data_IF_464652771718
#
_entry.id   IF_464652771718
#
_cell.length_a   1.000
_cell.length_b   1.000
_cell.length_c   1.000
_cell.angle_alpha   90.00
_cell.angle_beta   90.00
_cell.angle_gamma   90.00
#
_symmetry.space_group_name_H-M   'P 1'
#
loop_
_entity.id
_entity.type
_entity.pdbx_description
1 polymer ?
#
# COMPACT_ATOMS: atom_id res chain seq x y z
N UNK A 1 -5.81 20.67 -21.06
CA UNK A 1 -5.74 21.39 -19.77
C UNK A 1 -6.88 21.02 -18.68
N UNK A 2 -8.12 21.61 -18.96
CA UNK A 2 -9.25 21.17 -17.79
C UNK A 2 -9.93 20.33 -17.98
N UNK A 3 -9.37 19.44 -18.90
CA UNK A 3 -10.04 18.38 -18.65
C UNK A 3 -8.95 16.78 -18.25
N UNK A 4 -8.32 17.19 -17.74
CA UNK A 4 -7.41 16.20 -17.11
C UNK A 4 -7.55 16.64 -15.32
N UNK A 5 -7.80 18.27 -15.46
CA UNK A 5 -8.13 18.73 -14.36
C UNK A 5 -9.27 18.13 -13.52
N UNK A 6 -10.41 17.79 -14.58
CA UNK A 6 -12.10 16.97 -14.42
C UNK A 6 -11.68 15.90 -13.94
N UNK A 7 -10.71 14.91 -14.95
CA UNK A 7 -10.45 13.77 -14.52
C UNK A 7 -9.21 13.71 -13.01
N UNK A 8 -9.02 14.39 -12.96
CA UNK A 8 -8.06 14.39 -11.65
C UNK A 8 -9.03 14.10 -10.48
N UNK A 9 -10.18 15.29 -10.33
CA UNK A 9 -11.10 16.01 -9.48
C UNK A 9 -12.22 14.46 -9.56
N UNK A 10 -12.51 13.60 -10.92
CA UNK A 10 -13.17 12.54 -10.86
C UNK A 10 -12.65 11.17 -9.71
N UNK A 11 -11.35 10.97 -10.20
CA UNK A 11 -10.77 10.09 -9.88
C UNK A 11 -10.45 10.39 -8.15
N UNK A 12 -9.84 11.37 -7.74
CA UNK A 12 -9.98 11.81 -6.34
C UNK A 12 -11.55 11.23 -5.41
N UNK A 13 -12.93 11.93 -6.18
CA UNK A 13 -14.16 11.88 -5.35
C UNK A 13 -14.78 10.63 -5.73
N UNK A 14 -14.44 9.75 -7.15
CA UNK A 14 -15.55 9.44 -7.22
C UNK A 14 -15.76 8.32 -6.21
N UNK A 15 -14.71 7.53 -6.22
CA UNK A 15 -14.60 6.27 -5.23
C UNK A 15 -15.11 6.31 -3.97
N UNK A 16 -15.10 7.36 -3.33
CA UNK A 16 -15.77 7.51 -1.77
C UNK A 16 -17.67 8.11 -2.04
N UNK A 17 -17.94 8.79 -3.43
CA UNK A 17 -19.12 9.01 -3.71
C UNK A 17 -20.06 7.71 -4.16
N UNK A 18 -19.67 6.85 -4.86
CA UNK A 18 -20.18 5.81 -5.63
C UNK A 18 -19.76 4.50 -5.52
N UNK A 19 -20.68 3.49 -4.80
CA UNK A 19 -20.55 2.05 -4.75
C UNK A 19 -19.99 1.42 -5.48
N UNK A 20 -20.52 1.40 -6.61
CA UNK A 20 -20.02 1.10 -8.31
C UNK A 20 -18.89 1.19 -8.36
N UNK A 21 -17.99 2.43 -8.25
CA UNK A 21 -17.06 2.98 -8.79
C UNK A 21 -15.96 2.38 -7.72
N UNK A 22 -16.39 2.54 -5.99
CA UNK A 22 -15.63 1.49 -4.96
C UNK A 22 -15.47 0.41 -5.16
N UNK A 23 -16.58 -0.82 -6.01
CA UNK A 23 -16.28 -2.13 -6.30
C UNK A 23 -15.32 -2.42 -7.27
N UNK A 24 -15.18 -1.43 -7.87
CA UNK A 24 -14.94 -1.76 -9.67
C UNK A 24 -13.28 -0.82 -9.77
N UNK A 25 -12.33 -0.69 -8.76
CA UNK A 25 -11.63 0.21 -8.98
C UNK A 25 -10.55 0.28 -9.82
N UNK A 26 -10.39 -1.10 -10.40
CA UNK A 26 -9.74 -1.07 -11.26
C UNK A 26 -10.21 -0.81 -12.73
N UNK A 27 -11.32 -1.16 -13.15
CA UNK A 27 -11.96 -0.54 -14.22
C UNK A 27 -12.29 0.37 -14.23
N UNK A 28 -12.66 1.35 -13.25
CA UNK A 28 -12.62 2.54 -12.94
C UNK A 28 -11.13 3.82 -13.53
N UNK A 29 -10.51 3.40 -13.21
CA UNK A 29 -9.20 3.33 -13.38
C UNK A 29 -8.83 3.03 -15.07
N UNK A 30 -8.86 2.07 -15.68
CA UNK A 30 -8.76 1.66 -16.43
C UNK A 30 -9.38 2.71 -17.58
N UNK A 31 -11.16 3.05 -17.59
CA UNK A 31 -11.19 4.38 -18.11
C UNK A 31 -10.96 5.71 -17.49
N UNK A 32 -10.45 5.56 -16.70
CA UNK A 32 -9.78 7.50 -16.55
C UNK A 32 -8.56 7.23 -16.94
N UNK A 33 -7.54 6.15 -17.00
CA UNK A 33 -6.12 6.34 -17.68
C UNK A 33 -6.42 6.50 -19.49
N UNK A 34 -7.70 5.61 -20.10
CA UNK A 34 -7.95 5.65 -21.03
C UNK A 34 -8.27 7.18 -21.58
N UNK A 35 -9.04 7.77 -21.17
CA UNK A 35 -9.65 9.13 -21.19
C UNK A 35 -8.45 10.36 -20.85
N UNK A 36 -7.70 10.27 -20.07
CA UNK A 36 -5.97 10.79 -19.21
C UNK A 36 -5.86 10.78 -20.66
N UNK A 37 -5.26 9.89 -21.34
CA UNK A 37 -4.29 9.87 -22.22
C UNK A 37 -4.66 10.26 -23.49
N UNK A 38 -5.90 10.12 -23.63
CA UNK A 38 -6.38 10.39 -25.27
C UNK A 38 -6.45 12.50 -24.74
N UNK A 39 -7.10 12.65 -23.62
CA UNK A 39 -7.45 14.00 -23.88
C UNK A 39 -5.96 15.02 -23.47
N UNK A 40 -5.15 14.50 -22.89
CA UNK A 40 -3.78 14.58 -23.25
C UNK A 40 -2.81 15.08 -24.17
N UNK A 41 -3.14 13.81 -25.43
CA UNK A 41 -3.18 14.08 -26.93
C UNK A 41 -1.94 12.46 -26.49
N UNK A 42 -1.33 12.05 -25.36
CA UNK A 42 -0.13 11.09 -25.30
C UNK A 42 -0.40 9.56 -26.05
N UNK A 43 -1.73 9.57 -25.92
CA UNK A 43 -2.44 8.11 -26.64
C UNK A 43 -1.68 7.87 -27.86
N UNK A 44 -0.77 6.91 -28.24
CA UNK A 44 -0.36 6.12 -28.89
C UNK A 44 -0.04 4.37 -29.11
N UNK A 45 0.08 4.09 -30.00
CA UNK A 45 0.16 2.29 -30.02
C UNK A 45 1.18 2.14 -29.21
N UNK A 46 2.68 2.63 -29.46
CA UNK A 46 3.69 2.27 -28.37
C UNK A 46 3.01 2.30 -26.57
N UNK A 47 2.55 3.39 -26.60
CA UNK A 47 1.90 3.46 -25.04
C UNK A 47 0.63 3.01 -24.68
N UNK A 48 -0.18 1.96 -25.72
CA UNK A 48 -0.84 1.21 -25.30
C UNK A 48 0.00 -0.32 -25.18
N UNK A 49 0.96 -0.60 -26.19
CA UNK A 49 1.96 -1.56 -25.86
C UNK A 49 2.11 -1.27 -25.02
N UNK A 50 3.05 -0.74 -24.23
CA UNK A 50 3.53 -0.57 -22.63
C UNK A 50 2.82 -0.78 -22.13
N UNK A 51 1.43 -0.65 -21.69
CA UNK A 51 0.25 -0.35 -20.76
C UNK A 51 0.02 -1.57 -20.95
N UNK A 52 0.28 -2.59 -21.65
CA UNK A 52 -0.83 -3.63 -21.85
C UNK A 52 1.00 -5.07 -21.62
N UNK A 53 1.80 -4.54 -21.70
CA UNK A 53 2.99 -5.51 -21.28
C UNK A 53 3.63 -5.49 -19.55
N UNK A 54 3.31 -3.72 -19.67
CA UNK A 54 4.13 -3.68 -18.26
C UNK A 54 3.58 -4.48 -17.12
N UNK A 55 2.48 -4.81 -17.40
CA UNK A 55 1.77 -5.91 -15.67
C UNK A 55 1.44 -6.84 -15.90
N UNK A 56 2.18 -7.57 -17.59
CA UNK A 56 2.60 -9.35 -17.65
C UNK A 56 2.95 -9.65 -16.40
N UNK A 57 4.07 -9.51 -16.06
CA UNK A 57 5.54 -9.84 -14.79
C UNK A 57 4.36 -9.88 -13.80
N UNK A 58 3.71 -8.43 -13.19
CA UNK A 58 3.54 -8.32 -11.98
C UNK A 58 2.35 -9.37 -11.75
N UNK A 59 1.14 -9.72 -13.13
CA UNK A 59 0.09 -10.35 -12.63
C UNK A 59 0.34 -11.75 -12.45
N UNK A 60 1.85 -11.83 -13.10
CA UNK A 60 2.45 -13.29 -12.88
C UNK A 60 2.58 -13.94 -11.48
N UNK A 61 3.76 -12.69 -11.26
CA UNK A 61 4.48 -12.89 -9.87
C UNK A 61 2.83 -13.03 -8.66
N UNK A 62 1.73 -11.76 -9.21
CA UNK A 62 0.72 -11.88 -8.24
C UNK A 62 -0.08 -13.10 -7.94
N UNK A 63 -0.62 -14.01 -9.32
CA UNK A 63 -0.93 -14.95 -9.35
C UNK A 63 0.05 -16.11 -8.65
N UNK A 64 1.06 -16.28 -9.15
CA UNK A 64 2.33 -17.53 -8.64
C UNK A 64 2.67 -17.21 -6.72
N UNK A 65 2.09 -16.04 -6.02
CA UNK A 65 2.70 -15.96 -4.91
C UNK A 65 0.99 -16.77 -4.20
N UNK A 66 0.11 -15.77 -4.95
CA UNK A 66 -1.18 -16.25 -4.09
C UNK A 66 -1.48 -17.84 -4.16
N UNK A 67 -1.13 -18.60 -5.16
CA UNK A 67 -0.65 -20.26 -5.06
C UNK A 67 0.31 -20.57 -3.88
N UNK A 68 1.37 -20.03 -3.72
CA UNK A 68 2.20 -20.27 -3.16
C UNK A 68 1.67 -20.40 -1.55
N UNK A 69 0.79 -19.18 -1.31
CA UNK A 69 0.60 -19.18 0.02
C UNK A 69 -1.14 -19.77 0.36
N UNK A 70 -1.65 -20.10 -0.72
CA UNK A 70 -2.89 -21.19 -0.38
C UNK A 70 -2.24 -22.47 0.00
N UNK A 71 -1.26 -23.01 -0.51
CA UNK A 71 -0.56 -24.15 -0.44
C UNK A 71 0.21 -24.13 0.93
N UNK A 72 0.38 -23.02 1.44
CA UNK A 72 1.42 -23.29 2.60
C UNK A 72 0.56 -22.65 4.00
N UNK A 73 -1.36 -22.11 3.95
CA UNK A 73 -1.64 -21.99 4.98
C UNK A 73 -1.39 -22.78 5.88
N UNK A 74 -2.17 -24.27 5.84
CA UNK A 74 -1.87 -24.98 6.94
C UNK A 74 -0.40 -24.85 7.64
N UNK A 75 0.59 -25.34 7.29
CA UNK A 75 1.84 -25.29 7.72
C UNK A 75 2.30 -24.06 8.49
N UNK A 76 1.75 -22.81 7.90
CA UNK A 76 1.59 -21.87 8.51
C UNK A 76 1.10 -21.54 9.95
N UNK A 77 -0.38 -21.90 9.88
CA UNK A 77 -1.11 -21.71 10.88
C UNK A 77 -0.07 -22.87 12.09
N UNK A 78 0.31 -23.81 11.27
CA UNK A 78 0.63 -24.62 12.97
C UNK A 78 2.19 -24.15 13.19
N UNK A 79 2.86 -23.07 12.68
CA UNK A 79 4.32 -22.77 12.65
C UNK A 79 3.98 -21.74 13.45
N UNK A 80 2.98 -21.17 13.35
CA UNK A 80 2.46 -19.48 14.22
C UNK A 80 1.74 -19.42 15.77
N UNK A 81 1.23 -21.04 15.68
CA UNK A 81 0.61 -21.24 17.00
C UNK A 81 1.94 -21.88 17.98
N UNK A 82 3.13 -22.96 17.27
CA UNK A 82 4.33 -22.72 17.80
C UNK A 82 5.08 -21.93 18.68
N UNK A 83 5.26 -20.78 17.79
CA UNK A 83 6.16 -19.71 17.92
C UNK A 83 5.54 -18.82 19.07
N UNK A 84 4.42 -18.52 19.26
CA UNK A 84 3.27 -17.71 20.06
C UNK A 84 3.46 -18.64 21.28
N UNK A 85 3.89 -19.79 21.59
CA UNK A 85 4.51 -20.55 23.09
C UNK A 85 5.61 -20.37 23.21
N UNK A 86 6.34 -19.97 22.71
CA UNK A 86 8.29 -19.75 22.66
C UNK A 86 8.84 -18.99 23.19
N UNK A 87 8.02 -17.08 23.15
CA UNK A 87 8.54 -15.98 23.24
C UNK A 87 7.51 -15.47 24.36
N UNK A 88 7.65 -14.13 24.78
CA UNK A 88 7.16 -13.79 25.41
C UNK A 88 5.98 -12.64 24.44
N UNK A 89 4.95 -12.87 24.87
CA UNK A 89 3.54 -12.44 23.64
C UNK A 89 3.99 -11.13 23.28
N UNK A 90 4.77 -10.20 24.23
CA UNK A 90 4.78 -8.56 23.16
C UNK A 90 6.03 -8.37 22.35
N UNK A 91 6.69 -9.43 22.82
CA UNK A 91 8.37 -9.23 21.92
C UNK A 91 7.67 -10.29 20.41
N UNK A 92 6.59 -11.51 20.76
CA UNK A 92 5.79 -12.12 19.56
C UNK A 92 5.54 -11.10 18.29
N UNK A 93 4.08 -10.25 19.26
CA UNK A 93 3.79 -9.50 18.06
C UNK A 93 4.47 -8.09 17.76
N UNK A 94 5.25 -7.84 18.47
CA UNK A 94 6.18 -6.44 17.71
C UNK A 94 7.45 -7.49 16.18
N UNK A 95 7.51 -8.57 16.68
CA UNK A 95 7.70 -9.61 15.83
C UNK A 95 7.41 -9.97 14.49
N UNK A 96 6.09 -10.23 14.73
CA UNK A 96 5.38 -10.53 13.85
C UNK A 96 5.39 -8.81 12.37
N UNK A 97 4.77 -7.50 13.37
CA UNK A 97 4.95 -6.49 12.74
C UNK A 97 6.19 -6.12 11.85
N UNK A 98 7.50 -6.38 12.48
CA UNK A 98 8.65 -6.66 11.76
C UNK A 98 9.46 -7.20 10.54
N UNK A 99 8.57 -8.49 11.14
CA UNK A 99 8.49 -9.70 9.91
C UNK A 99 7.90 -9.63 9.10
N UNK A 100 6.65 -9.36 8.65
CA UNK A 100 5.71 -9.14 7.77
C UNK A 100 5.86 -7.98 7.33
N UNK A 101 6.69 -6.33 7.45
CA UNK A 101 6.97 -5.34 7.03
C UNK A 101 8.10 -5.88 6.27
N UNK A 102 9.44 -6.43 6.64
CA UNK A 102 10.23 -6.78 5.48
C UNK A 102 10.24 -7.65 4.60
N UNK A 103 9.40 -8.63 5.17
CA UNK A 103 9.03 -9.80 3.99
C UNK A 103 7.75 -9.12 3.18
N UNK A 104 7.08 -8.26 3.07
CA UNK A 104 6.16 -7.99 2.71
C UNK A 104 6.66 -7.57 0.96
N UNK A 105 7.56 -6.77 1.35
CA UNK A 105 8.25 -6.44 -0.37
C UNK A 105 8.65 -7.50 -1.01
N UNK A 106 8.49 -9.10 -0.85
CA UNK A 106 8.70 -10.27 -1.65
C UNK A 106 7.68 -11.23 -2.43
N UNK A 107 6.66 -11.13 -1.15
CA UNK A 107 5.13 -11.98 -0.92
C UNK A 107 4.12 -10.97 -1.39
N UNK A 108 4.30 -9.57 -1.21
CA UNK A 108 2.93 -8.86 -1.65
C UNK A 108 2.40 -8.53 -0.27
N UNK A 109 2.10 -7.21 -0.23
CA UNK A 109 1.27 -6.58 0.44
C UNK A 109 -0.10 -7.28 0.87
N UNK A 110 -0.67 -8.14 -0.13
CA UNK A 110 -2.05 -8.45 -0.20
C UNK A 110 -1.72 -9.83 0.56
N UNK A 111 -0.57 -10.73 0.11
CA UNK A 111 -0.34 -11.77 1.05
C UNK A 111 0.11 -11.81 2.41
N UNK A 112 0.89 -10.61 2.81
CA UNK A 112 1.35 -10.25 4.29
C UNK A 112 0.55 -9.98 4.94
N UNK A 113 -0.42 -8.97 4.18
CA UNK A 113 -2.30 -8.88 5.29
C UNK A 113 -3.25 -9.84 5.61
N UNK A 114 -3.25 -10.67 4.24
CA UNK A 114 -4.03 -12.47 5.19
C UNK A 114 -3.12 -13.31 6.11
N UNK A 115 -2.07 -13.06 5.83
CA UNK A 115 -0.84 -13.71 7.18
C UNK A 115 -1.18 -13.19 8.30
N UNK A 116 -1.18 -11.59 8.37
CA UNK A 116 -1.61 -11.20 9.67
C UNK A 116 -3.25 -11.15 10.13
N UNK A 117 -4.03 -11.34 9.00
CA UNK A 117 -5.48 -11.52 9.74
C UNK A 117 -5.52 -13.45 10.14
N UNK A 118 -4.65 -14.18 10.02
CA UNK A 118 -4.73 -15.31 10.37
C UNK A 118 -4.01 -15.33 11.93
N UNK A 119 -3.55 -14.77 12.10
CA UNK A 119 -2.33 -14.49 13.10
C UNK A 119 -3.43 -13.87 14.15
N UNK A 120 -3.91 -12.46 13.73
CA UNK A 120 -4.75 -12.23 14.85
C UNK A 120 -5.84 -12.88 15.10
N UNK A 121 -6.46 -13.59 13.99
CA UNK A 121 -7.59 -14.72 14.66
C UNK A 121 -7.29 -15.79 15.01
N UNK A 122 -5.90 -16.57 15.28
CA UNK A 122 -5.54 -17.40 16.34
C UNK A 122 -4.90 -16.97 17.61
N UNK A 123 -4.51 -15.64 17.81
CA UNK A 123 -3.98 -14.95 18.81
C UNK A 123 -4.99 -14.20 19.89
N UNK A 124 -6.06 -13.87 19.35
CA UNK A 124 -7.37 -13.80 20.03
C UNK A 124 -7.33 -12.78 21.19
N UNK A 125 -7.01 -11.33 20.56
CA UNK A 125 -7.04 -10.43 21.23
C UNK A 125 -8.39 -9.65 21.94
N UNK A 126 -8.12 -8.90 22.92
CA UNK A 126 -8.98 -8.06 23.44
C UNK A 126 -8.99 -6.97 22.04
N UNK A 127 -10.36 -6.25 22.11
CA UNK A 127 -10.56 -5.25 20.82
C UNK A 127 -9.40 -4.41 20.71
N UNK A 128 -9.48 -3.68 21.84
CA UNK A 128 -8.90 -2.39 21.92
C UNK A 128 -7.17 -2.88 21.39
N UNK A 129 -6.37 -4.24 22.24
CA UNK A 129 -5.30 -4.16 21.64
C UNK A 129 -4.93 -4.91 20.07
N UNK A 130 -6.16 -5.76 19.87
CA UNK A 130 -6.12 -6.06 18.10
C UNK A 130 -5.91 -4.42 17.38
N UNK A 131 -6.62 -3.45 17.63
CA UNK A 131 -6.98 -2.80 17.08
C UNK A 131 -5.46 -1.84 16.68
N UNK A 132 -4.80 -1.78 17.92
CA UNK A 132 -3.36 -0.76 18.03
C UNK A 132 -2.72 -1.95 16.89
N UNK A 133 -2.10 -3.24 17.23
CA UNK A 133 -1.72 -4.66 17.09
C UNK A 133 -1.89 -4.41 15.30
N UNK A 134 -2.65 -4.50 14.91
CA UNK A 134 -3.43 -4.93 13.51
C UNK A 134 -2.99 -3.29 12.57
N UNK A 135 -2.79 -1.91 13.15
CA UNK A 135 -2.62 -0.99 12.18
C UNK A 135 -1.54 -0.63 12.25
N UNK A 136 -0.62 -0.59 13.66
CA UNK A 136 0.80 -1.21 13.58
C UNK A 136 1.28 -2.31 12.36
N UNK A 137 0.79 -3.11 12.47
CA UNK A 137 1.42 -4.26 11.79
C UNK A 137 0.92 -3.95 9.75
N UNK A 138 -0.23 -3.16 9.66
CA UNK A 138 -0.31 -2.72 8.32
C UNK A 138 0.10 -1.52 7.92
N UNK A 139 0.88 -0.85 8.58
CA UNK A 139 1.63 0.40 8.01
C UNK A 139 2.95 -0.24 7.99
N UNK A 140 3.73 -1.48 8.48
CA UNK A 140 5.14 -2.27 8.50
C UNK A 140 5.24 -2.46 7.09
N UNK A 141 3.51 -3.24 7.22
CA UNK A 141 3.54 -4.01 5.75
C UNK A 141 3.41 -2.69 4.47
N UNK A 142 2.74 -2.09 4.78
CA UNK A 142 2.57 -1.11 3.49
C UNK A 142 4.12 -0.26 3.21
N UNK A 143 4.85 0.04 4.30
CA UNK A 143 5.94 0.42 3.84
C UNK A 143 7.16 -0.31 3.69
N UNK A 144 7.10 -1.60 3.97
CA UNK A 144 8.00 -2.81 3.45
C UNK A 144 7.16 -3.57 2.25
N UNK A 145 6.08 -3.29 1.46
CA UNK A 145 5.86 -3.71 0.54
C UNK A 145 6.23 -2.52 -0.88
N UNK A 146 6.46 -1.24 -0.53
CA UNK A 146 6.73 -0.51 -1.44
C UNK A 146 8.68 -0.59 -1.63
N UNK A 147 9.26 -1.44 -0.96
CA UNK A 147 10.61 -1.59 -1.38
C UNK A 147 10.75 -2.06 -2.49
N UNK A 148 9.62 -3.34 -3.50
CA UNK A 148 10.13 -3.59 -4.34
C UNK A 148 8.60 -3.47 -5.34
N UNK A 149 9.06 -3.45 -6.50
CA UNK A 149 7.96 -3.56 -7.71
C UNK A 149 6.99 -4.61 -7.72
N UNK A 150 7.44 -5.61 -6.79
CA UNK A 150 6.41 -7.04 -6.51
C UNK A 150 5.76 -6.65 -5.44
N UNK A 151 6.04 -5.92 -4.31
CA UNK A 151 5.55 -5.62 -2.93
C UNK A 151 4.03 -5.47 -3.15
N UNK A 152 3.74 -3.51 -3.44
CA UNK A 152 2.59 -3.40 -3.91
C UNK A 152 2.34 -2.38 -5.00
N UNK A 153 0.95 -2.00 -5.81
CA UNK A 153 1.17 -1.56 -6.92
C UNK A 153 2.01 0.15 -7.12
N UNK A 154 1.83 0.80 -5.70
CA UNK A 154 2.35 2.24 -5.58
C UNK A 154 4.09 2.19 -6.16
N UNK A 155 4.79 1.19 -5.60
CA UNK A 155 6.02 0.60 -5.93
C UNK A 155 6.21 0.21 -7.41
N UNK A 156 5.22 -0.63 -7.84
CA UNK A 156 5.60 -0.81 -9.44
C UNK A 156 5.21 0.15 -10.42
N UNK A 157 4.24 1.22 -10.04
CA UNK A 157 4.19 2.29 -10.74
C UNK A 157 4.88 3.41 -10.51
N UNK A 158 5.45 3.37 -9.43
CA UNK A 158 6.65 4.83 -8.86
C UNK A 158 7.89 4.08 -10.19
N UNK A 159 8.42 2.53 -10.49
CA UNK A 159 9.48 2.30 -10.97
C UNK A 159 9.03 2.09 -12.81
N UNK A 160 8.14 1.88 -12.90
CA UNK A 160 7.19 2.27 -14.37
C UNK A 160 7.22 3.83 -14.55
N UNK A 161 7.04 4.50 -14.03
CA UNK A 161 7.48 6.12 -14.23
C UNK A 161 8.60 6.72 -13.87
N UNK A 162 9.45 6.57 -13.29
CA UNK A 162 10.80 6.91 -13.40
C UNK A 162 11.86 5.90 -14.34
N UNK A 163 11.28 5.14 -15.08
CA UNK A 163 12.03 4.31 -15.85
C UNK A 163 13.14 3.51 -15.28
N UNK A 164 12.99 3.04 -13.79
CA UNK A 164 14.20 2.85 -13.05
C UNK A 164 14.05 0.82 -13.47
N UNK A 165 15.46 0.86 -12.20
CA UNK A 165 15.84 -0.53 -12.36
C UNK A 165 14.94 -1.37 -10.72
N UNK A 166 14.62 -2.16 -11.05
CA UNK A 166 13.86 -3.27 -9.58
C UNK A 166 14.49 -2.85 -8.42
N UNK A 167 15.54 -2.56 -8.44
CA UNK A 167 16.34 -2.33 -6.84
C UNK A 167 16.22 -0.64 -6.73
N UNK A 168 15.79 0.22 -7.58
CA UNK A 168 15.86 1.63 -7.52
C UNK A 168 14.96 2.29 -6.09
N UNK A 169 13.69 1.66 -5.51
CA UNK A 169 13.27 1.82 -4.33
C UNK A 169 13.58 1.46 -3.27
N UNK A 170 14.54 0.23 -3.23
CA UNK A 170 15.33 -0.40 -2.12
C UNK A 170 16.10 0.60 -1.79
N UNK A 171 17.17 1.04 -2.83
CA UNK A 171 18.48 2.14 -2.65
C UNK A 171 17.71 3.51 -2.31
N UNK A 172 16.75 3.89 -2.91
CA UNK A 172 16.03 5.04 -2.31
C UNK A 172 15.23 5.51 -1.12
N UNK A 173 14.84 4.68 -0.82
CA UNK A 173 13.58 4.53 0.87
C UNK A 173 14.39 3.86 1.53
N UNK A 174 14.80 2.61 1.47
CA UNK A 174 15.21 1.48 2.19
C UNK A 174 15.50 1.27 3.47
N UNK A 175 16.64 2.49 4.02
CA UNK A 175 17.24 2.97 4.61
C UNK A 175 15.79 3.38 5.76
N UNK A 176 15.23 4.25 5.25
CA UNK A 176 13.97 5.28 5.64
C UNK A 176 12.77 4.18 6.31
N UNK A 177 12.90 3.10 5.41
CA UNK A 177 11.33 2.09 5.17
C UNK A 177 12.14 0.78 6.50
N UNK A 178 13.29 0.41 6.67
CA UNK A 178 13.79 -0.59 7.70
C UNK A 178 13.81 0.46 8.69
N UNK A 179 13.87 1.80 8.88
CA UNK A 179 13.98 2.35 10.75
C UNK A 179 12.27 2.35 10.89
N UNK A 180 11.42 2.86 10.14
CA UNK A 180 10.17 3.07 10.46
C UNK A 180 9.69 1.46 10.80
N UNK A 181 9.93 0.46 9.69
CA UNK A 181 9.46 -0.85 10.84
C UNK A 181 9.99 -1.14 12.03
N UNK A 182 11.54 -1.22 12.00
CA UNK A 182 12.12 -0.90 13.67
C UNK A 182 10.83 -0.20 14.82
N UNK A 183 10.83 1.58 14.16
CA UNK A 183 10.39 1.70 14.90
C UNK A 183 9.00 1.15 15.82
N UNK A 184 7.80 0.93 14.47
CA UNK A 184 6.89 0.19 14.26
C UNK A 184 6.66 -1.06 15.39
N UNK A 185 7.55 -1.66 14.94
CA UNK A 185 7.76 -3.19 15.92
C UNK A 185 8.16 -2.12 17.25
N UNK A 186 9.13 -1.59 17.55
CA UNK A 186 8.86 -0.79 19.04
C UNK A 186 8.12 -0.47 20.04
N UNK A 187 7.21 0.47 18.62
CA UNK A 187 5.54 0.89 19.32
C UNK A 187 4.93 0.06 19.77
N UNK A 188 4.87 -1.05 19.01
CA UNK A 188 4.07 -2.48 19.34
C UNK A 188 4.38 -2.97 20.79
N UNK A 189 5.48 -3.07 21.02
CA UNK A 189 6.18 -3.93 22.28
C UNK A 189 5.50 -2.57 23.53
N UNK A 190 5.23 -1.07 23.27
CA UNK A 190 4.86 -0.02 23.91
C UNK A 190 3.35 -0.14 23.94
N UNK A 191 2.44 -0.15 22.95
CA UNK A 191 1.24 0.09 22.84
C UNK A 191 0.40 -0.91 22.70
N UNK A 192 0.58 -2.00 22.92
CA UNK A 192 -0.27 -3.41 22.51
C UNK A 192 0.21 -4.41 23.96
N UNK A 193 -0.56 -4.26 24.88
CA UNK A 193 -1.27 -5.21 26.25
C UNK A 193 -1.39 -6.30 26.36
N UNK A 194 -0.86 -7.29 25.85
CA UNK A 194 -1.98 -8.73 25.13
C UNK A 194 -3.11 -8.83 26.49
N UNK A 195 -4.24 -8.85 26.67
CA UNK A 195 -5.44 -9.81 27.28
C UNK A 195 -6.04 -10.47 26.93
N UNK A 196 -5.63 -11.93 26.94
CA UNK A 196 -6.26 -12.95 25.76
C UNK A 196 -7.76 -12.89 26.37
N UNK A 197 -8.33 -12.99 25.13
CA UNK A 197 -9.58 -13.66 25.67
C UNK A 197 -10.06 -14.63 25.25
N UNK A 198 -10.95 -15.71 26.09
CA UNK A 198 -11.26 -17.21 25.45
C UNK A 198 -12.49 -17.48 24.73
N UNK A 199 -12.65 -16.41 23.56
CA UNK A 199 -13.67 -16.72 23.12
C UNK A 199 -13.83 -16.76 21.15
N UNK A 200 -14.16 -18.25 20.80
CA UNK A 200 -13.83 -19.07 19.66
C UNK A 200 -14.14 -17.90 18.47
N UNK A 201 -13.43 -17.52 17.57
CA UNK A 201 -13.43 -16.55 16.53
C UNK A 201 -13.59 -17.47 15.19
N UNK A 202 -14.29 -17.78 14.36
CA UNK A 202 -14.19 -18.45 13.23
C UNK A 202 -13.32 -18.50 12.04
N UNK A 203 -12.80 -20.15 11.90
CA UNK A 203 -11.33 -19.53 11.23
C UNK A 203 -11.51 -18.75 9.79
N UNK A 204 -10.64 -18.23 8.90
CA UNK A 204 -10.10 -17.10 8.08
C UNK A 204 -10.56 -18.46 6.89
N UNK A 205 -11.79 -17.96 6.40
CA UNK A 205 -12.38 -18.82 5.13
C UNK A 205 -11.10 -19.20 3.91
N UNK A 206 -10.49 -19.74 3.22
CA UNK A 206 -9.14 -20.59 2.83
C UNK A 206 -9.59 -19.98 0.96
N UNK A 207 -8.86 -19.49 0.72
CA UNK A 207 -9.00 -18.49 -0.59
C UNK A 207 -8.73 -19.65 -1.99
N UNK A 208 -10.23 -19.14 -2.65
CA UNK A 208 -10.50 -20.67 -4.06
C UNK A 208 -9.72 -20.08 -5.03
N UNK A 209 -9.20 -20.89 -5.85
CA UNK A 209 -8.53 -20.57 -6.85
C UNK A 209 -9.03 -19.65 -8.17
N UNK A 210 -10.47 -19.51 -8.12
CA UNK A 210 -11.01 -18.49 -8.81
C UNK A 210 -10.49 -17.00 -8.15
N UNK A 211 -10.59 -17.18 -6.49
CA UNK A 211 -10.83 -15.84 -6.26
C UNK A 211 -8.99 -15.57 -6.42
N UNK A 212 -7.90 -15.79 -6.41
CA UNK A 212 -6.83 -16.21 -6.83
C UNK A 212 -6.47 -15.53 -7.95
N UNK A 213 -7.15 -16.24 -8.78
CA UNK A 213 -6.93 -15.70 -10.56
C UNK A 213 -7.53 -14.71 -10.98
N UNK A 214 -8.67 -14.24 -10.04
CA UNK A 214 -9.91 -13.45 -10.59
C UNK A 214 -9.09 -11.80 -10.22
N UNK A 215 -8.25 -11.97 -9.02
CA UNK A 215 -7.63 -10.82 -8.15
C UNK A 215 -6.42 -10.62 -9.19
N UNK A 216 -5.75 -11.57 -9.76
CA UNK A 216 -4.29 -11.29 -10.49
C UNK A 216 -4.37 -10.72 -11.80
N UNK A 217 -6.15 -10.98 -12.51
CA UNK A 217 -6.53 -10.07 -13.52
C UNK A 217 -7.54 -8.74 -13.24
N UNK A 218 -7.95 -8.74 -12.07
CA UNK A 218 -8.04 -7.22 -11.38
C UNK A 218 -6.47 -6.88 -11.16
N UNK A 219 -5.58 -7.11 -10.97
CA UNK A 219 -4.42 -6.28 -10.80
C UNK A 219 -3.98 -6.00 -12.22
N UNK A 220 -3.89 -6.98 -12.99
CA UNK A 220 -3.63 -6.48 -14.42
C UNK A 220 -4.48 -5.53 -14.70
N UNK A 221 -5.59 -5.71 -15.12
CA UNK A 221 -6.26 -4.31 -15.58
C UNK A 221 -6.17 -3.71 -14.34
N UNK A 222 -6.17 -3.17 -13.19
CA UNK A 222 -5.68 -2.10 -12.61
C UNK A 222 -4.18 -1.39 -12.91
N UNK A 223 -3.08 -2.24 -13.25
CA UNK A 223 -1.76 -1.70 -14.28
C UNK A 223 -1.81 -1.21 -14.99
N UNK A 224 -2.63 -1.52 -15.92
CA UNK A 224 -3.18 -1.20 -17.51
C UNK A 224 -3.92 -0.15 -17.04
N UNK A 225 -4.32 0.34 -16.64
CA UNK A 225 -5.43 1.76 -16.02
C UNK A 225 -4.38 2.47 -15.91
N UNK A 226 -3.36 2.44 -14.83
CA UNK A 226 -2.23 3.36 -13.95
C UNK A 226 -1.26 3.66 -15.20
N UNK A 227 -0.92 2.64 -15.95
CA UNK A 227 0.18 3.00 -16.86
C UNK A 227 -0.27 4.25 -17.96
N UNK A 228 -1.42 3.58 -18.23
CA UNK A 228 -2.25 4.87 -19.03
C UNK A 228 -2.51 6.63 -18.13
N UNK A 229 -3.08 6.13 -17.14
CA UNK A 229 -3.43 7.35 -16.07
C UNK A 229 -2.39 8.10 -16.14
N UNK A 230 -1.40 7.20 -15.91
CA UNK A 230 -0.17 7.87 -15.41
C UNK A 230 0.99 8.45 -16.39
N UNK A 231 0.73 8.35 -18.05
CA UNK A 231 1.28 8.75 -19.06
C UNK A 231 -0.01 10.02 -19.26
N UNK A 232 -1.13 9.70 -19.21
CA UNK A 232 -1.72 10.70 -19.52
C UNK A 232 -1.75 11.98 -18.21
N UNK A 233 -1.65 11.72 -17.45
CA UNK A 233 -0.93 13.00 -16.73
C UNK A 233 0.17 13.85 -16.59
N UNK A 234 1.54 13.19 -17.20
CA UNK A 234 2.40 13.57 -17.56
C UNK A 234 2.53 15.41 -18.14
N UNK A 235 1.73 15.74 -19.00
CA UNK A 235 2.09 16.94 -19.12
C UNK A 235 1.29 18.36 -18.69
N UNK A 236 0.42 17.54 -17.52
CA UNK A 236 -0.11 18.42 -16.27
C UNK A 236 1.05 18.24 -15.34
N UNK A 237 1.68 16.61 -14.93
CA UNK A 237 2.82 17.00 -13.74
C UNK A 237 4.00 18.21 -13.97
N UNK A 238 4.33 17.77 -15.32
CA UNK A 238 5.62 18.55 -16.10
C UNK A 238 5.55 19.87 -15.87
N UNK A 239 3.72 20.37 -15.67
CA UNK A 239 3.72 21.69 -15.68
C UNK A 239 3.64 22.54 -14.72
N UNK A 240 2.88 21.73 -13.36
CA UNK A 240 2.50 22.03 -12.24
C UNK A 240 3.13 21.68 -11.13
N UNK A 241 3.65 20.23 -10.77
CA UNK A 241 4.07 19.80 -9.86
C UNK A 241 5.71 20.27 -9.60
N UNK A 242 6.28 19.59 -10.98
CA UNK A 242 7.50 19.23 -10.82
C UNK A 242 8.58 20.45 -10.49
N UNK A 243 7.58 22.11 -10.36
CA UNK A 243 8.44 23.34 -9.64
C UNK A 243 8.16 23.24 -8.09
N UNK A 244 7.37 22.40 -7.56
CA UNK A 244 6.90 22.51 -6.29
C UNK A 244 8.04 21.98 -5.25
N UNK A 245 7.83 22.80 -4.33
CA UNK A 245 8.75 22.93 -3.10
C UNK A 245 8.73 21.68 -2.39
N UNK A 246 9.62 20.42 -2.55
CA UNK A 246 9.55 19.00 -1.90
C UNK A 246 9.22 19.10 -0.45
N UNK A 247 8.91 20.08 0.20
CA UNK A 247 8.46 20.47 1.93
C UNK A 247 6.45 20.48 1.42
N UNK A 248 6.25 21.19 0.71
CA UNK A 248 5.07 20.93 0.11
C UNK A 248 4.45 19.61 -0.37
N UNK A 249 4.90 19.03 -1.11
CA UNK A 249 4.47 17.86 -1.44
C UNK A 249 4.28 16.59 -0.64
N UNK A 250 5.39 16.89 0.26
CA UNK A 250 5.36 16.09 1.07
C UNK A 250 3.97 16.26 2.52
N UNK A 251 3.77 17.34 2.40
CA UNK A 251 2.62 17.94 2.88
C UNK A 251 1.02 17.12 2.25
N UNK A 252 1.25 18.15 1.15
CA UNK A 252 -0.14 17.98 0.65
C UNK A 252 -0.39 16.31 0.73
N UNK A 253 0.88 15.25 0.16
CA UNK A 253 0.49 13.96 0.22
C UNK A 253 -0.34 13.22 1.38
N UNK A 254 -0.39 14.00 2.31
CA UNK A 254 -1.54 13.90 3.55
C UNK A 254 -3.01 13.32 2.96
N UNK A 255 -3.24 13.63 1.63
CA UNK A 255 -4.59 13.44 0.92
C UNK A 255 -4.56 11.78 0.70
N UNK A 256 -3.34 11.13 0.94
CA UNK A 256 -3.32 9.87 0.18
C UNK A 256 -3.64 8.82 2.09
N UNK A 257 -3.99 9.77 2.60
CA UNK A 257 -4.87 8.98 3.98
C UNK A 257 -6.69 8.52 3.31
N UNK A 258 -6.87 9.67 2.69
CA UNK A 258 -8.51 9.42 1.85
C UNK A 258 -7.76 8.93 0.52
N UNK A 259 -6.93 9.09 0.06
CA UNK A 259 -6.89 8.55 -1.31
C UNK A 259 -6.01 7.48 -1.15
N UNK A 260 -6.40 6.69 -2.70
CA UNK A 260 -5.03 5.40 -2.63
C UNK A 260 -3.84 6.11 -3.18
N UNK A 261 -3.24 5.68 -2.77
CA UNK A 261 -1.26 6.30 -2.76
C UNK A 261 -1.29 5.47 -3.90
N UNK A 262 -1.54 4.70 -4.60
CA UNK A 262 -0.94 4.42 -5.89
C UNK A 262 -1.24 5.43 -7.37
N UNK A 263 -2.57 5.70 -7.24
CA UNK A 263 -3.47 6.55 -7.84
C UNK A 263 -2.79 7.88 -7.44
N UNK A 264 -1.85 8.45 -6.43
CA UNK A 264 -1.49 9.80 -6.96
C UNK A 264 -0.02 9.54 -6.59
N UNK A 265 0.40 8.36 -6.39
CA UNK A 265 2.27 7.67 -6.99
C UNK A 265 2.12 8.13 -8.41
N UNK A 266 1.19 7.65 -9.42
CA UNK A 266 0.99 7.74 -11.10
C UNK A 266 0.71 9.13 -11.26
N UNK A 267 -0.21 10.35 -10.28
CA UNK A 267 -0.64 11.20 -10.50
C UNK A 267 0.54 12.69 -10.17
N UNK A 268 1.89 12.40 -9.51
CA UNK A 268 2.64 13.05 -8.96
C UNK A 268 4.40 12.87 -9.67
N UNK A 269 4.36 11.54 -9.48
CA UNK A 269 5.66 11.64 -9.76
C UNK A 269 6.41 11.39 -11.29
N UNK A 270 7.24 12.12 -11.61
CA UNK A 270 8.14 11.96 -12.78
C UNK A 270 9.40 11.88 -12.77
N UNK A 271 9.96 11.44 -13.58
CA UNK A 271 11.22 11.46 -14.22
C UNK A 271 12.17 12.94 -14.68
N UNK A 272 11.02 13.75 -14.11
CA UNK A 272 12.22 15.41 -13.79
C UNK A 272 12.66 15.84 -13.02
N UNK A 273 12.15 15.20 -11.40
CA UNK A 273 12.36 14.95 -10.44
C UNK A 273 13.36 14.72 -9.88
N UNK A 274 14.16 15.30 -8.56
CA UNK A 274 15.26 15.34 -8.65
C UNK A 274 15.02 14.05 -7.34
N UNK A 275 15.62 13.18 -6.86
CA UNK A 275 15.63 12.22 -5.99
C UNK A 275 15.14 12.77 -4.48
N UNK A 276 15.54 13.62 -4.11
CA UNK A 276 15.09 14.41 -3.16
C UNK A 276 13.60 14.62 -2.44
N UNK A 277 12.90 14.72 -4.03
CA UNK A 277 11.59 14.87 -4.61
C UNK A 277 10.59 14.11 -4.76
N UNK A 278 11.31 13.14 -4.95
CA UNK A 278 10.66 11.51 -5.39
C UNK A 278 10.59 11.13 -3.86
N UNK A 279 11.92 11.06 -3.06
CA UNK A 279 12.37 10.48 -1.43
C UNK A 279 10.71 10.98 -0.59
N UNK A 280 10.49 12.24 -0.89
CA UNK A 280 9.67 13.15 -0.04
C UNK A 280 8.13 12.72 -0.48
N UNK A 281 7.86 12.12 -1.47
CA UNK A 281 6.42 12.18 -2.30
C UNK A 281 6.35 10.82 -1.87
N UNK A 282 7.24 10.10 -2.32
CA UNK A 282 7.14 8.19 -1.50
C UNK A 282 6.66 8.54 -0.06
N UNK A 283 7.93 8.55 0.67
CA UNK A 283 7.63 8.82 2.10
C UNK A 283 5.66 9.05 2.32
N UNK A 284 5.59 10.67 1.77
CA UNK A 284 4.38 11.37 2.20
C UNK A 284 3.46 10.15 1.91
N UNK A 285 3.36 9.75 1.13
CA UNK A 285 1.98 8.97 0.72
C UNK A 285 2.40 7.71 1.19
N UNK A 286 3.45 6.92 1.55
CA UNK A 286 2.78 5.65 2.58
C UNK A 286 3.13 5.98 3.81
N UNK A 287 3.69 6.92 4.08
CA UNK A 287 2.83 7.16 5.89
C UNK A 287 1.51 7.48 5.71
N UNK A 288 1.29 8.61 5.12
CA UNK A 288 -0.34 9.14 4.92
C UNK A 288 -1.15 7.79 4.85
N UNK A 289 -0.96 6.91 3.82
CA UNK A 289 -2.10 5.82 3.37
C UNK A 289 -1.84 4.52 4.37
N UNK A 290 -1.41 4.62 5.31
CA UNK A 290 -1.55 4.55 6.63
C UNK A 290 -2.80 4.77 7.65
N UNK A 291 -2.40 5.84 7.34
CA UNK A 291 -3.55 6.97 8.48
C UNK A 291 -4.90 6.53 8.66
N UNK A 292 -5.66 6.13 7.57
CA UNK A 292 -6.72 5.72 7.26
C UNK A 292 -7.07 4.29 6.06
N UNK A 293 -8.57 3.77 6.47
CA UNK A 293 -8.49 2.51 5.52
C UNK A 293 -8.00 2.69 3.83
N UNK A 294 -9.03 3.90 3.62
CA UNK A 294 -8.57 3.84 2.17
C UNK A 294 -7.38 3.65 1.31
N UNK A 295 -6.49 4.57 2.34
CA UNK A 295 -4.68 4.82 1.38
C UNK A 295 -4.38 3.76 1.38
N UNK A 296 -3.98 2.61 1.60
CA UNK A 296 -3.81 1.57 1.70
C UNK A 296 -3.94 -0.38 1.37
N UNK A 297 -3.63 -0.64 0.31
CA UNK A 297 -4.39 -2.26 0.76
C UNK A 297 -4.74 -2.91 1.76
N UNK A 298 -3.32 -2.55 2.47
CA UNK A 298 -2.82 -3.90 3.91
C UNK A 298 -4.08 -3.28 4.68
N UNK A 299 -4.67 -2.48 4.68
CA UNK A 299 -5.80 -1.78 5.81
C UNK A 299 -6.71 -2.23 4.52
N UNK A 300 -7.13 -2.13 3.62
CA UNK A 300 -8.48 -2.03 3.39
C UNK A 300 -8.60 -3.86 3.69
N UNK A 301 -8.13 -4.96 3.69
CA UNK A 301 -7.93 -6.37 3.86
C UNK A 301 -8.32 -6.57 5.03
N UNK A 302 -7.54 -6.33 5.97
CA UNK A 302 -7.40 -6.20 7.35
C UNK A 302 -8.91 -5.71 7.71
N UNK A 303 -9.16 -4.96 7.26
CA UNK A 303 -10.22 -3.96 7.82
C UNK A 303 -11.34 -4.54 7.72
N UNK A 304 -11.93 -5.18 6.84
CA UNK A 304 -13.02 -5.65 5.54
C UNK A 304 -12.71 -7.18 6.77
N UNK A 305 -11.91 -7.88 6.59
CA UNK A 305 -11.93 -9.27 6.94
C UNK A 305 -12.07 -9.14 8.97
N UNK A 306 -11.29 -8.27 9.63
CA UNK A 306 -11.65 -7.78 11.37
C UNK A 306 -12.76 -7.46 11.18
N UNK A 307 -13.52 -6.62 10.32
CA UNK A 307 -14.76 -5.78 10.84
C UNK A 307 -14.67 -4.64 11.82
N UNK A 308 -12.81 -4.10 10.78
CA UNK A 308 -12.79 -3.00 11.85
C UNK A 308 -13.50 -1.65 11.22
N UNK A 309 -14.10 -1.02 11.69
CA UNK A 309 -14.88 0.30 11.45
C UNK A 309 -13.45 1.74 11.01
N UNK A 310 -14.28 2.50 9.94
CA UNK A 310 -13.05 3.71 9.65
C UNK A 310 -12.32 4.63 10.88
N UNK A 311 -13.76 4.48 11.73
CA UNK A 311 -13.68 5.96 13.05
C UNK A 311 -12.85 4.91 14.21
N UNK A 312 -13.06 3.63 14.25
CA UNK A 312 -11.60 2.76 15.12
C UNK A 312 -10.33 2.71 13.91
N UNK A 313 -10.31 2.40 13.01
CA UNK A 313 -8.92 2.86 12.40
C UNK A 313 -8.31 4.31 12.40
N UNK A 314 -9.12 5.45 12.36
CA UNK A 314 -8.98 6.62 12.17
C UNK A 314 -8.70 7.00 13.75
N UNK A 315 -8.84 6.78 14.46
CA UNK A 315 -8.71 7.17 16.25
C UNK A 315 -6.90 6.60 16.50
N UNK A 316 -6.54 5.62 15.64
CA UNK A 316 -5.54 5.10 15.96
C UNK A 316 -3.99 5.46 14.62
N UNK A 317 -5.03 4.64 13.60
CA UNK A 317 -3.63 5.39 12.59
C UNK A 317 -3.19 7.20 12.25
N UNK A 318 -4.40 7.79 11.99
CA UNK A 318 -4.51 9.17 12.04
C UNK A 318 -3.02 9.81 13.13
N UNK A 319 -3.07 9.88 14.52
CA UNK A 319 -1.78 9.98 14.97
C UNK A 319 -1.20 9.64 15.10
N UNK A 320 -0.73 8.33 14.46
CA UNK A 320 0.34 7.07 14.55
C UNK A 320 0.95 7.97 13.08
N UNK A 321 0.75 7.55 11.86
CA UNK A 321 1.10 8.74 10.59
C UNK A 321 1.17 10.07 10.89
N UNK A 322 0.60 10.91 11.71
CA UNK A 322 1.03 12.09 11.68
C UNK A 322 2.39 12.14 12.28
N UNK A 323 2.41 11.37 13.49
CA UNK A 323 3.81 11.51 14.32
C UNK A 323 5.05 11.07 13.93
N UNK A 324 4.97 9.93 12.56
CA UNK A 324 5.44 9.60 11.68
C UNK A 324 6.28 10.55 10.56
N UNK A 325 5.23 10.92 10.07
CA UNK A 325 5.42 12.23 9.17
C UNK A 325 5.89 13.26 9.51
N UNK A 326 5.26 14.33 11.04
CA UNK A 326 6.77 15.07 11.60
C UNK A 326 8.11 14.63 11.75
N UNK A 327 8.12 13.01 12.07
CA UNK A 327 9.20 12.58 12.24
C UNK A 327 10.08 12.48 10.94
N UNK A 328 9.69 11.99 9.91
CA UNK A 328 10.57 12.00 8.29
C UNK A 328 10.51 13.38 7.68
N UNK A 329 9.32 14.55 7.93
CA UNK A 329 9.74 15.73 7.44
C UNK A 329 11.25 16.25 8.08
N UNK A 330 11.43 15.97 9.25
CA UNK A 330 12.74 16.37 10.02
C UNK A 330 14.27 15.88 9.79
N UNK A 331 14.15 14.19 9.41
CA UNK A 331 15.11 13.47 9.24
C UNK A 331 15.25 14.24 7.74
N UNK A 332 14.60 14.13 6.91
CA UNK A 332 14.63 14.38 5.19
C UNK A 332 14.92 15.90 5.26
N UNK A 333 14.90 17.05 5.93
CA UNK A 333 14.86 18.31 5.56
C UNK A 333 15.54 18.98 6.27
N UNK A 334 16.26 18.37 7.47
CA UNK A 334 17.12 18.89 8.94
C UNK A 334 18.02 18.60 8.72
N UNK A 335 18.29 16.67 8.81
CA UNK A 335 19.33 16.34 9.18
C UNK A 335 19.80 15.35 8.36
N UNK A 336 19.29 15.38 6.93
CA UNK A 336 20.65 14.78 5.54
C UNK A 336 20.54 15.99 5.17
#
# INVERSE_FOLDING_TARGET
>A
MIGLVVILILVLILPFTAKVVERNLEIFLLVMGLTASMVSGVFNPSLLAKALKDPVYISLTVLVAGMFFKWGQAPLKKGISRIATLIPYRLFLALVVILLGLVSSVITAIVASLVLVAIVSVVQLDRHTELRFVILACFSIGLGAALTPIGEPLSTIAISKLDQNFGYLLHLIGTDVFTAIVILGWLTVLLVNPERRDHGRSEPVAESYSEIIVRAVKVYLFVVGLTLFGHGFHPFIDQYLTGLDPKLLYWVNMISAVLDNATLTAAEISPAMNELTVRAILLGLLISGGMLIPGNIPNIIAANKLNISSKEWARIGMPIGLMLMVLYFLIIFFLI
#
